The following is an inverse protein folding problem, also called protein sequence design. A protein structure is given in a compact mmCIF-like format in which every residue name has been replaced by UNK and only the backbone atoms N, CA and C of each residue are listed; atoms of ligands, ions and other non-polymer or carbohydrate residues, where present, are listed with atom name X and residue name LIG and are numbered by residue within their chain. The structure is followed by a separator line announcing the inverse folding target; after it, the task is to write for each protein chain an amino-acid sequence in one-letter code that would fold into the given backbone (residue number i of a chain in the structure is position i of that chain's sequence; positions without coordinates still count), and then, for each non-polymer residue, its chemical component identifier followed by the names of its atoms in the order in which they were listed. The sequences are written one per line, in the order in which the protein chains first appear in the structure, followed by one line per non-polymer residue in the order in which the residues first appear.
data_IF_800073185728
#
_entry.id   IF_800073185728
#
_cell.length_a   1.000
_cell.length_b   1.000
_cell.length_c   1.000
_cell.angle_alpha   90.00
_cell.angle_beta   90.00
_cell.angle_gamma   90.00
#
_symmetry.space_group_name_H-M   'P 1'
#
loop_
_entity.id
_entity.type
_entity.pdbx_description
1 polymer ?
#
# COMPACT_ATOMS: atom_id res chain seq x y z
N UNK A 1 10.17 3.56 16.99
CA UNK A 1 9.91 4.06 15.94
C UNK A 1 9.53 3.87 14.69
N UNK A 2 8.24 4.09 14.16
CA UNK A 2 7.59 3.87 12.42
C UNK A 2 8.23 4.77 11.97
N UNK A 3 8.26 4.51 9.84
CA UNK A 3 7.92 5.20 9.08
C UNK A 3 6.32 4.73 8.40
N UNK A 4 5.38 5.84 8.05
CA UNK A 4 4.56 5.47 7.69
C UNK A 4 4.50 5.91 6.12
N UNK A 5 3.81 5.51 5.30
CA UNK A 5 3.49 5.69 3.61
C UNK A 5 2.20 5.84 3.13
N UNK A 6 1.37 6.59 3.39
CA UNK A 6 -0.07 6.20 2.27
C UNK A 6 0.04 6.08 0.84
N UNK A 7 -0.62 5.29 0.21
CA UNK A 7 -0.79 5.22 -1.45
C UNK A 7 -2.40 5.61 -1.38
N UNK A 8 -2.88 6.11 -2.33
CA UNK A 8 -4.04 6.07 -3.21
C UNK A 8 -4.20 5.42 -4.16
N UNK A 9 -4.59 4.28 -4.31
CA UNK A 9 -4.95 3.34 -6.08
C UNK A 9 -6.34 4.13 -6.26
N UNK A 10 -6.40 4.68 -7.62
CA UNK A 10 -7.90 4.62 -8.18
C UNK A 10 -8.36 3.41 -8.53
N UNK A 11 -9.64 2.78 -8.44
CA UNK A 11 -9.82 1.26 -9.11
C UNK A 11 -10.79 1.46 -10.32
N UNK A 12 -10.24 0.83 -11.25
CA UNK A 12 -10.95 0.74 -12.57
C UNK A 12 -12.23 0.44 -13.01
N UNK A 13 -12.84 -0.47 -11.62
CA UNK A 13 -13.70 -1.45 -11.87
C UNK A 13 -13.47 -2.94 -12.86
N UNK A 14 -12.81 -2.54 -12.83
CA UNK A 14 -12.37 -4.06 -13.94
C UNK A 14 -11.39 -5.28 -12.40
N UNK A 15 -12.26 -6.19 -12.24
CA UNK A 15 -11.64 -6.88 -10.91
C UNK A 15 -10.25 -6.99 -11.30
N UNK A 16 -9.87 -7.72 -12.52
CA UNK A 16 -8.66 -8.45 -12.82
C UNK A 16 -7.29 -7.75 -12.74
N UNK A 17 -7.64 -6.22 -13.46
CA UNK A 17 -7.09 -5.35 -13.55
C UNK A 17 -6.98 -4.32 -12.14
N UNK A 18 -7.40 -4.34 -11.18
CA UNK A 18 -7.67 -4.25 -9.74
C UNK A 18 -6.95 -4.98 -8.89
N UNK A 19 -7.07 -6.29 -9.27
CA UNK A 19 -6.73 -7.48 -8.34
C UNK A 19 -4.74 -7.18 -8.74
N UNK A 20 -4.83 -6.76 -9.92
CA UNK A 20 -2.85 -7.07 -10.54
C UNK A 20 -2.44 -5.75 -10.21
N UNK A 21 -3.24 -4.35 -10.41
CA UNK A 21 -2.53 -3.59 -9.57
C UNK A 21 -2.27 -3.35 -8.28
N UNK A 22 -3.24 -4.10 -7.30
CA UNK A 22 -3.26 -4.41 -5.89
C UNK A 22 -2.08 -4.96 -5.64
N UNK A 23 -1.57 -6.36 -6.23
CA UNK A 23 -1.23 -7.52 -6.09
C UNK A 23 0.58 -6.70 -6.44
N UNK A 24 0.71 -5.68 -7.67
CA UNK A 24 2.01 -5.65 -7.89
C UNK A 24 2.40 -4.34 -6.75
N UNK A 25 1.61 -3.55 -6.54
CA UNK A 25 1.82 -2.73 -5.32
C UNK A 25 2.24 -3.16 -3.63
N UNK A 26 1.72 -4.13 -3.52
CA UNK A 26 1.79 -5.05 -2.60
C UNK A 26 3.44 -5.47 -2.53
N UNK A 27 3.38 -6.17 -3.60
CA UNK A 27 4.42 -6.94 -3.43
C UNK A 27 6.11 -5.85 -4.13
N UNK A 28 5.45 -5.10 -4.61
CA UNK A 28 7.14 -3.51 -4.60
C UNK A 28 7.04 -2.98 -3.25
N UNK A 29 5.99 -3.10 -2.23
CA UNK A 29 6.56 -1.96 -1.49
C UNK A 29 7.09 -3.24 -0.23
N UNK A 30 6.45 -4.58 -0.28
CA UNK A 30 7.38 -5.67 0.47
C UNK A 30 8.58 -5.63 0.40
N UNK A 31 9.03 -5.32 -1.14
CA UNK A 31 10.59 -5.53 -1.23
C UNK A 31 11.28 -4.20 -0.69
N UNK A 32 10.74 -3.29 -0.46
CA UNK A 32 11.38 -2.13 0.57
C UNK A 32 11.29 -2.10 1.96
N UNK A 33 10.86 -3.70 2.41
CA UNK A 33 10.55 -3.99 3.84
C UNK A 33 9.53 -3.08 4.27
N UNK A 34 8.27 -2.38 3.85
CA UNK A 34 7.18 -1.99 3.99
C UNK A 34 6.10 -3.47 4.40
N UNK A 35 5.37 -2.63 5.11
CA UNK A 35 3.90 -3.68 5.11
C UNK A 35 2.72 -2.40 5.44
N UNK A 36 1.70 -3.25 4.82
CA UNK A 36 0.36 -2.82 4.59
C UNK A 36 -0.59 -3.21 6.19
N UNK A 37 -0.44 -2.21 6.58
CA UNK A 37 -1.41 -2.28 8.23
C UNK A 37 -2.49 -1.54 8.58
N UNK A 38 -3.31 -0.92 7.05
CA UNK A 38 -4.24 -0.48 7.05
C UNK A 38 -4.82 0.29 5.68
N UNK A 39 -6.12 -0.80 5.39
CA UNK A 39 -6.39 -0.23 3.95
C UNK A 39 -7.86 -0.28 3.85
N UNK A 40 -8.44 0.85 3.82
CA UNK A 40 -9.90 1.32 3.05
C UNK A 40 -10.14 1.64 1.95
N UNK A 41 -11.64 1.63 1.75
CA UNK A 41 -12.02 1.67 0.06
C UNK A 41 -13.09 2.79 0.50
N UNK A 42 -13.24 4.06 -0.56
CA UNK A 42 -14.15 4.84 -0.29
C UNK A 42 -14.60 5.12 -2.11
N UNK A 43 -15.40 4.79 -2.46
CA UNK A 43 -15.97 4.50 -4.08
C UNK A 43 -14.76 3.86 -5.03
N UNK A 44 -14.64 4.86 -5.99
CA UNK A 44 -13.32 4.39 -6.72
C UNK A 44 -11.75 4.37 -5.98
N UNK A 45 -11.74 4.71 -4.99
CA UNK A 45 -10.60 4.96 -4.18
C UNK A 45 -10.32 4.21 -3.07
N UNK A 46 -9.33 3.60 -2.91
CA UNK A 46 -8.56 2.51 -2.24
C UNK A 46 -7.55 3.18 -1.57
N UNK A 47 -7.41 3.63 -0.16
CA UNK A 47 -6.17 4.03 0.36
C UNK A 47 -5.46 2.73 1.25
N UNK A 48 -4.26 2.61 0.89
CA UNK A 48 -3.61 1.74 1.11
C UNK A 48 -2.43 2.79 2.48
N UNK A 49 -1.87 2.13 3.82
CA UNK A 49 -1.13 2.90 4.94
C UNK A 49 -0.18 1.53 4.90
N UNK A 50 1.35 1.83 4.67
CA UNK A 50 2.15 0.84 5.00
C UNK A 50 3.19 1.61 6.00
N UNK A 51 3.74 0.72 6.46
CA UNK A 51 4.54 1.23 7.84
C UNK A 51 5.85 -0.02 7.79
N UNK A 52 6.95 0.60 7.88
CA UNK A 52 8.39 -0.12 8.70
C UNK A 52 8.80 0.79 9.37
N UNK A 53 9.86 0.05 10.12
CA UNK A 53 10.90 0.41 11.46
C UNK A 53 11.39 1.31 10.42
N UNK A 54 11.58 2.65 11.51
CA UNK A 54 12.52 3.75 11.03
C UNK A 54 13.55 3.35 11.33
N UNK A 55 14.81 3.99 10.19
CA UNK A 55 15.66 3.59 10.51
C UNK A 55 16.66 4.50 11.59
N UNK A 56 17.15 3.59 12.46
CA UNK A 56 17.70 4.20 13.63
C UNK A 56 19.15 4.82 13.27
N UNK A 57 19.34 6.32 13.71
CA UNK A 57 20.26 6.98 13.65
C UNK A 57 21.41 6.61 14.77
N UNK A 58 22.31 6.30 14.53
CA UNK A 58 23.08 6.00 15.38
C UNK A 58 23.81 7.48 15.84
#
# INVERSE_FOLDING_TARGET
MKEYQAVILRLSQRTRDDEDALTDLLNERSRGGWEATLVTQHADRMTLVFSRPAPVDA
#
